data_IF_002612303313
#
_entry.id   IF_002612303313
#
_cell.length_a   1.000
_cell.length_b   1.000
_cell.length_c   1.000
_cell.angle_alpha   90.00
_cell.angle_beta   90.00
_cell.angle_gamma   90.00
#
_symmetry.space_group_name_H-M   'P 1'
#
loop_
_entity.id
_entity.type
_entity.pdbx_description
1 polymer ?
#
# COMPACT_ATOMS: atom_id res chain seq x y z
N UNK A 1 -39.61 -34.49 -12.42
CA UNK A 1 -37.67 -34.10 -13.34
C UNK A 1 -37.42 -33.14 -13.69
N UNK A 2 -37.67 -31.87 -14.33
CA UNK A 2 -37.68 -31.13 -14.68
C UNK A 2 -37.62 -29.64 -13.40
N UNK A 3 -37.91 -29.83 -12.32
CA UNK A 3 -38.03 -29.19 -11.47
C UNK A 3 -36.51 -29.42 -10.38
N UNK A 4 -36.36 -30.44 -10.57
CA UNK A 4 -34.70 -30.92 -9.59
C UNK A 4 -33.46 -30.36 -10.45
N UNK A 5 -34.08 -30.15 -11.71
CA UNK A 5 -32.74 -29.75 -12.58
C UNK A 5 -32.67 -28.64 -12.43
N UNK A 6 -33.85 -27.41 -12.71
CA UNK A 6 -33.45 -25.68 -12.32
C UNK A 6 -33.16 -25.75 -10.83
N UNK A 7 -33.31 -26.82 -9.43
CA UNK A 7 -32.98 -25.82 -7.92
C UNK A 7 -31.23 -26.05 -8.42
N UNK A 8 -30.93 -27.64 -9.02
CA UNK A 8 -29.55 -27.80 -8.96
C UNK A 8 -28.26 -26.27 -10.25
N UNK A 9 -29.25 -26.16 -10.97
CA UNK A 9 -28.29 -24.94 -11.63
C UNK A 9 -28.42 -23.76 -11.20
N UNK A 10 -29.60 -23.42 -9.76
CA UNK A 10 -29.93 -22.37 -9.06
C UNK A 10 -28.99 -22.67 -8.48
N UNK A 11 -28.38 -23.55 -7.52
CA UNK A 11 -27.25 -23.67 -6.46
C UNK A 11 -25.57 -23.29 -7.20
N UNK A 12 -25.68 -24.00 -8.31
CA UNK A 12 -24.35 -23.90 -8.85
C UNK A 12 -24.07 -22.36 -8.89
N UNK A 13 -25.09 -21.49 -9.75
CA UNK A 13 -24.60 -20.53 -9.59
C UNK A 13 -24.66 -19.57 -8.21
N UNK A 14 -25.32 -19.69 -7.34
CA UNK A 14 -25.65 -19.56 -6.25
C UNK A 14 -23.82 -19.71 -5.19
N UNK A 15 -22.94 -20.64 -5.56
CA UNK A 15 -21.70 -21.17 -5.12
C UNK A 15 -20.51 -20.46 -5.57
N UNK A 16 -20.67 -20.14 -6.72
CA UNK A 16 -20.28 -19.26 -7.95
C UNK A 16 -20.03 -17.63 -7.35
N UNK A 17 -20.99 -17.10 -6.34
CA UNK A 17 -21.37 -15.90 -6.27
C UNK A 17 -20.58 -15.93 -4.78
N UNK A 18 -20.80 -16.99 -4.04
CA UNK A 18 -20.32 -17.05 -2.20
C UNK A 18 -18.62 -17.40 -2.56
N UNK A 19 -18.20 -17.71 -3.32
CA UNK A 19 -16.75 -17.97 -3.46
C UNK A 19 -15.60 -16.82 -4.03
N UNK A 20 -15.56 -15.47 -3.18
CA UNK A 20 -15.39 -14.19 -3.48
C UNK A 20 -13.58 -14.99 -4.01
N UNK A 21 -13.57 -13.77 -4.91
CA UNK A 21 -12.08 -13.62 -5.49
C UNK A 21 -11.21 -12.96 -4.94
N UNK A 22 -10.05 -13.73 -4.76
CA UNK A 22 -8.98 -12.89 -3.52
C UNK A 22 -8.55 -11.20 -4.59
N UNK A 23 -8.65 -10.23 -3.51
CA UNK A 23 -8.05 -9.12 -4.31
C UNK A 23 -6.88 -9.36 -4.00
N UNK A 24 -6.27 -8.97 -5.82
CA UNK A 24 -5.14 -9.14 -6.46
C UNK A 24 -4.15 -7.93 -5.84
N UNK A 25 -3.50 -8.01 -4.80
CA UNK A 25 -2.67 -6.95 -4.53
C UNK A 25 -1.96 -6.90 -5.47
N UNK A 26 -1.66 -5.21 -6.03
CA UNK A 26 -0.82 -4.85 -7.17
C UNK A 26 0.20 -4.12 -6.64
N UNK A 27 1.43 -4.07 -6.52
CA UNK A 27 2.23 -3.19 -5.84
C UNK A 27 2.45 -2.01 -6.89
N UNK A 28 2.13 -1.17 -6.28
CA UNK A 28 2.09 0.45 -6.86
C UNK A 28 3.16 0.92 -6.90
N UNK A 29 4.23 1.08 -5.78
CA UNK A 29 5.38 1.85 -5.63
C UNK A 29 6.42 1.78 -4.29
N UNK A 30 7.60 1.72 -4.29
CA UNK A 30 8.08 2.15 -3.39
C UNK A 30 9.39 3.22 -3.79
N UNK A 31 9.29 4.06 -2.29
CA UNK A 31 9.97 5.08 -2.06
C UNK A 31 11.17 4.19 -1.48
N UNK A 32 12.60 5.18 -2.48
CA UNK A 32 13.76 4.98 -1.81
C UNK A 32 14.51 4.13 -0.09
N UNK A 33 13.59 4.74 0.74
CA UNK A 33 14.08 4.71 1.79
C UNK A 33 13.59 3.18 2.41
N UNK A 34 14.86 2.81 3.82
CA UNK A 34 14.22 1.67 4.59
C UNK A 34 12.80 1.61 5.13
N UNK A 35 12.53 0.74 5.54
CA UNK A 35 11.28 0.54 6.44
C UNK A 35 10.77 1.72 7.57
N UNK A 36 9.87 2.52 6.72
CA UNK A 36 9.56 3.37 7.74
C UNK A 36 9.42 2.99 9.26
N UNK A 37 9.75 3.93 10.24
CA UNK A 37 9.84 4.03 11.61
C UNK A 37 8.40 4.20 12.23
N UNK A 38 7.71 5.10 11.64
CA UNK A 38 6.61 6.11 11.94
C UNK A 38 6.10 6.77 11.00
N UNK A 39 4.66 6.72 10.69
CA UNK A 39 3.99 7.54 8.95
C UNK A 39 2.99 8.07 10.06
N UNK A 40 2.64 9.41 9.90
CA UNK A 40 1.55 10.46 10.21
C UNK A 40 1.29 10.90 9.38
N UNK A 41 -0.10 11.30 9.12
CA UNK A 41 -0.80 11.98 8.14
C UNK A 41 -1.54 13.32 8.53
N UNK A 42 -1.21 14.92 8.08
CA UNK A 42 -2.42 16.03 8.38
C UNK A 42 -2.30 16.39 7.24
N UNK A 43 -3.58 16.65 7.09
CA UNK A 43 -4.21 17.15 5.71
C UNK A 43 -3.79 16.27 4.24
N UNK A 44 -2.81 17.36 3.64
CA UNK A 44 -2.66 16.43 2.36
C UNK A 44 -1.44 15.92 2.19
N UNK A 45 -0.67 15.91 3.85
CA UNK A 45 0.63 15.74 4.07
C UNK A 45 0.94 14.74 4.53
N UNK A 46 1.71 13.21 4.46
CA UNK A 46 2.21 12.23 4.66
C UNK A 46 3.97 12.51 4.56
N UNK A 47 3.58 11.82 6.71
CA UNK A 47 5.19 12.44 7.20
C UNK A 47 5.68 11.34 7.38
N UNK A 48 6.82 10.59 6.37
CA UNK A 48 7.63 9.41 7.15
C UNK A 48 8.89 9.60 7.52
N UNK A 49 8.76 8.79 8.67
CA UNK A 49 10.20 8.68 9.56
C UNK A 49 10.29 7.49 9.20
N UNK A 50 11.69 7.32 8.70
CA UNK A 50 12.44 6.00 8.55
C UNK A 50 13.77 6.42 8.78
N UNK A 51 14.82 4.84 8.93
CA UNK A 51 15.77 4.86 9.59
C UNK A 51 16.87 5.55 8.93
N UNK A 52 16.71 6.09 8.02
CA UNK A 52 17.90 7.13 6.96
C UNK A 52 17.36 8.52 6.82
N UNK A 53 16.22 8.90 7.10
CA UNK A 53 15.93 9.98 7.23
C UNK A 53 14.66 10.41 7.36
N UNK A 54 13.92 11.68 7.16
CA UNK A 54 13.19 12.10 7.00
C UNK A 54 11.97 12.42 5.65
N UNK A 55 10.57 11.86 5.36
CA UNK A 55 10.42 12.47 4.47
C UNK A 55 8.91 13.00 3.94
N UNK A 56 8.43 14.03 3.16
CA UNK A 56 7.47 14.51 3.47
C UNK A 56 6.95 14.50 2.11
N UNK A 57 5.65 14.21 1.92
CA UNK A 57 4.73 13.98 0.81
C UNK A 57 3.47 14.94 0.40
N UNK A 58 3.04 15.27 -0.66
CA UNK A 58 2.07 15.85 -0.86
C UNK A 58 1.58 14.29 -1.23
N UNK A 59 0.04 14.21 -0.89
CA UNK A 59 -0.89 13.22 -1.49
C UNK A 59 -1.84 13.70 -1.39
N UNK A 60 -2.13 14.74 -1.95
CA UNK A 60 -3.38 15.02 -2.50
C UNK A 60 -3.64 14.50 -3.96
N UNK A 61 -2.94 13.80 -4.81
CA UNK A 61 -3.32 12.52 -5.77
C UNK A 61 -2.50 11.22 -5.07
N UNK A 62 -3.95 10.17 -4.52
CA UNK A 62 -3.69 9.14 -3.70
C UNK A 62 -2.79 8.04 -4.36
N UNK A 63 -3.52 8.34 -6.19
CA UNK A 63 -2.50 7.31 -6.95
C UNK A 63 -1.17 7.72 -7.05
N UNK A 64 -0.70 8.78 -7.28
CA UNK A 64 0.14 9.43 -7.67
C UNK A 64 0.99 10.70 -6.76
N UNK A 65 1.49 10.26 -5.36
CA UNK A 65 2.02 11.13 -3.97
C UNK A 65 3.40 11.26 -4.88
N UNK A 66 3.90 12.32 -4.59
CA UNK A 66 4.98 13.71 -4.56
C UNK A 66 5.71 13.43 -3.73
N UNK A 67 7.23 13.24 -3.44
CA UNK A 67 8.01 13.95 -2.49
C UNK A 67 7.80 15.42 -2.39
N UNK A 68 7.94 16.22 -1.57
CA UNK A 68 8.14 17.33 -1.37
C UNK A 68 9.03 18.22 -0.54
N UNK A 69 9.48 17.11 0.56
CA UNK A 69 11.18 17.12 1.27
C UNK A 69 11.33 16.37 1.48
N UNK A 70 12.87 16.14 2.00
CA UNK A 70 13.23 14.90 2.59
C UNK A 70 14.50 15.48 3.60
N UNK A 71 14.52 14.69 4.72
CA UNK A 71 16.02 15.08 5.71
C UNK A 71 16.61 13.51 5.10
N UNK A 72 17.79 13.49 4.41
CA UNK A 72 18.57 12.38 4.29
C UNK A 72 19.75 12.42 6.02
N UNK A 73 19.73 11.51 6.91
CA UNK A 73 20.67 11.15 7.55
C UNK A 73 22.11 10.41 6.79
N UNK A 74 23.22 11.07 6.91
CA UNK A 74 23.90 10.54 6.59
C UNK A 74 24.29 9.28 7.12
N UNK A 75 24.52 8.28 6.20
CA UNK A 75 25.42 6.94 6.81
C UNK A 75 25.63 6.77 8.26
N UNK A 76 25.48 6.24 8.87
CA UNK A 76 26.37 5.97 9.83
C UNK A 76 27.93 5.56 9.88
N UNK A 77 27.96 4.35 8.22
CA UNK A 77 29.63 4.53 7.96
C UNK A 77 29.59 5.36 7.37
N UNK A 78 29.64 6.70 6.86
CA UNK A 78 30.02 8.11 6.59
C UNK A 78 30.12 8.31 8.13
N UNK A 79 30.23 8.46 9.20
CA UNK A 79 30.56 8.69 10.59
C UNK A 79 31.73 8.83 11.02
N UNK A 80 32.59 7.68 10.68
CA UNK A 80 33.58 7.17 11.39
C UNK A 80 35.11 7.71 11.07
N UNK A 81 35.06 8.41 10.45
CA UNK A 81 36.43 9.43 9.76
C UNK A 81 36.55 10.72 10.11
N UNK A 82 35.82 11.49 11.16
CA UNK A 82 36.45 12.66 11.75
C UNK A 82 37.07 12.26 13.35
#
# INVERSE_FOLDING_TARGET
MKNQILIFVIILFYINTVFGQANKLEFISRVGYCTPAHIDVSGNYLYVNAVNGFVIMDITDKENPIEVSNVVQPDPANRAWY
#
